data_IF_903677103533
#
_entry.id   IF_903677103533
#
_cell.length_a   1.000
_cell.length_b   1.000
_cell.length_c   1.000
_cell.angle_alpha   90.00
_cell.angle_beta   90.00
_cell.angle_gamma   90.00
#
_symmetry.space_group_name_H-M   'P 1'
#
loop_
_entity.id
_entity.type
_entity.pdbx_description
1 polymer ?
#
# COMPACT_ATOMS: atom_id res chain seq x y z
N UNK A 1 -10.93 0.17 11.41
CA UNK A 1 -10.47 0.22 12.92
C UNK A 1 -9.10 -0.50 12.59
N UNK A 2 -8.31 0.44 13.29
CA UNK A 2 -6.52 -0.09 12.96
C UNK A 2 -5.81 0.02 14.48
N UNK A 3 -5.44 -1.51 14.79
CA UNK A 3 -4.73 -1.51 16.15
C UNK A 3 -3.48 -1.33 16.24
N UNK A 4 -2.65 -0.65 16.99
CA UNK A 4 -1.27 -0.35 17.35
C UNK A 4 -0.77 -1.61 18.39
N UNK A 5 0.18 -2.74 18.13
CA UNK A 5 0.32 -3.48 19.48
C UNK A 5 1.46 -3.01 20.03
N UNK A 6 1.45 -2.60 21.28
CA UNK A 6 2.38 -2.31 22.15
C UNK A 6 2.11 -3.16 23.13
N UNK A 7 3.27 -3.45 23.49
CA UNK A 7 4.32 -4.64 24.74
C UNK A 7 2.69 -6.27 24.71
N UNK A 8 2.46 -6.18 23.39
CA UNK A 8 1.87 -7.51 23.63
C UNK A 8 0.09 -6.92 23.86
N UNK A 9 -0.22 -5.88 23.63
CA UNK A 9 -1.66 -5.17 23.99
C UNK A 9 -2.08 -4.82 22.73
N UNK A 10 -3.09 -5.01 21.96
CA UNK A 10 -3.81 -4.05 21.18
C UNK A 10 -4.28 -2.70 21.39
N UNK A 11 -3.70 -1.58 21.45
CA UNK A 11 -4.12 -0.82 21.30
C UNK A 11 -5.43 -0.40 20.28
N UNK A 12 -6.28 0.28 20.36
CA UNK A 12 -7.14 0.99 19.06
C UNK A 12 -6.46 2.25 19.27
N UNK A 13 -6.15 2.42 17.88
CA UNK A 13 -5.84 3.89 17.28
C UNK A 13 -6.86 4.81 17.44
N UNK A 14 -7.00 5.23 18.24
CA UNK A 14 -7.90 6.35 18.43
C UNK A 14 -7.65 7.76 17.46
N UNK A 15 -6.35 7.91 17.01
CA UNK A 15 -6.22 9.07 16.04
C UNK A 15 -7.17 9.01 14.53
N UNK A 16 -7.92 9.85 14.52
CA UNK A 16 -9.05 10.02 13.20
C UNK A 16 -7.50 10.26 12.39
N UNK A 17 -7.37 9.17 11.70
CA UNK A 17 -6.86 9.22 10.38
C UNK A 17 -7.47 10.57 9.69
N UNK A 18 -6.89 11.59 9.33
CA UNK A 18 -6.92 12.75 8.57
C UNK A 18 -7.25 12.21 7.26
N UNK A 19 -8.72 13.01 6.91
CA UNK A 19 -8.99 12.82 5.48
C UNK A 19 -7.96 13.31 4.44
N UNK A 20 -7.10 12.74 4.34
CA UNK A 20 -5.99 13.46 3.66
C UNK A 20 -4.88 12.52 2.64
N UNK A 21 -5.73 11.06 2.67
CA UNK A 21 -5.48 10.17 2.21
C UNK A 21 -5.95 9.80 0.87
N UNK A 22 -5.70 10.02 -0.34
CA UNK A 22 -6.73 9.88 -1.83
C UNK A 22 -6.44 9.21 -2.85
N UNK A 23 -7.29 8.59 -3.30
CA UNK A 23 -6.82 7.13 -4.25
C UNK A 23 -7.58 7.20 -5.56
N UNK A 24 -7.21 7.03 -6.61
CA UNK A 24 -7.95 7.42 -7.74
C UNK A 24 -7.85 7.21 -9.38
N UNK A 25 -8.09 8.22 -10.10
CA UNK A 25 -7.41 7.81 -11.67
C UNK A 25 -6.99 8.78 -11.98
N UNK A 26 -6.18 8.68 -13.37
CA UNK A 26 -6.05 10.13 -14.07
C UNK A 26 -6.86 10.41 -15.12
N UNK A 27 -7.78 11.50 -14.99
CA UNK A 27 -8.97 11.41 -15.89
C UNK A 27 -9.70 10.47 -16.46
N UNK A 28 -10.09 10.01 -15.50
CA UNK A 28 -10.80 8.63 -15.45
C UNK A 28 -10.49 7.21 -16.39
N UNK A 29 -9.16 7.08 -16.49
CA UNK A 29 -8.38 5.94 -16.85
C UNK A 29 -8.26 5.15 -16.37
N UNK A 30 -9.16 3.94 -16.37
CA UNK A 30 -9.37 2.36 -15.78
C UNK A 30 -7.61 2.09 -15.11
N UNK A 31 -6.94 2.36 -16.27
CA UNK A 31 -5.74 1.43 -16.10
C UNK A 31 -4.60 2.61 -15.49
N UNK A 32 -4.81 3.71 -15.08
CA UNK A 32 -4.00 4.30 -14.46
C UNK A 32 -4.25 4.43 -12.87
N UNK A 33 -3.07 4.53 -12.68
CA UNK A 33 -3.57 4.72 -10.23
C UNK A 33 -2.66 6.22 -10.23
N UNK A 34 -3.98 6.73 -9.20
CA UNK A 34 -2.84 7.61 -8.18
C UNK A 34 -3.33 7.66 -6.72
N UNK A 35 -2.40 7.62 -6.23
CA UNK A 35 -2.40 7.63 -4.32
C UNK A 35 -1.29 8.84 -4.23
N UNK A 36 -2.52 9.76 -3.16
CA UNK A 36 -1.74 11.15 -2.51
C UNK A 36 -1.85 10.83 -1.50
N UNK A 37 -1.10 11.95 -0.69
CA UNK A 37 -1.31 12.08 0.74
C UNK A 37 -1.05 13.77 0.74
N UNK A 38 -2.62 14.52 1.26
CA UNK A 38 -2.17 15.69 1.42
C UNK A 38 -1.89 16.22 3.20
N UNK A 39 -1.81 15.57 3.99
CA UNK A 39 -1.57 15.69 5.17
C UNK A 39 -0.37 16.52 5.70
N UNK A 40 0.67 16.45 5.63
CA UNK A 40 2.05 17.19 5.72
C UNK A 40 2.50 18.38 4.23
N UNK A 41 1.38 18.59 3.31
CA UNK A 41 1.96 19.02 1.42
C UNK A 41 1.49 17.95 0.95
N UNK A 42 1.44 17.97 -0.33
CA UNK A 42 1.36 17.15 -1.44
C UNK A 42 2.54 16.07 -1.43
N UNK A 43 2.23 14.82 -1.56
CA UNK A 43 2.68 13.56 -1.97
C UNK A 43 2.04 12.32 -2.89
N UNK A 44 3.06 11.55 -3.17
CA UNK A 44 2.58 10.51 -3.60
C UNK A 44 2.50 10.25 -5.26
N UNK A 45 2.14 9.02 -5.55
CA UNK A 45 2.36 8.57 -6.84
C UNK A 45 1.25 8.57 -7.67
N UNK A 46 1.74 8.32 -8.95
CA UNK A 46 0.51 8.59 -10.22
C UNK A 46 1.42 7.72 -11.15
N UNK A 47 0.75 6.62 -11.74
CA UNK A 47 1.47 5.07 -12.42
C UNK A 47 0.38 5.06 -13.62
N UNK A 48 1.07 4.48 -14.44
CA UNK A 48 0.25 3.94 -15.70
C UNK A 48 0.83 2.79 -16.78
N UNK A 49 -0.27 2.02 -17.37
CA UNK A 49 0.08 0.63 -17.68
C UNK A 49 1.07 0.34 -18.08
N UNK A 50 1.15 1.46 -18.93
CA UNK A 50 2.63 1.52 -20.10
C UNK A 50 3.84 1.42 -19.20
N UNK A 51 3.88 1.15 -17.97
CA UNK A 51 4.88 1.47 -16.52
C UNK A 51 6.02 2.69 -16.83
N UNK A 52 5.21 3.84 -17.13
CA UNK A 52 5.92 5.08 -16.54
C UNK A 52 4.96 5.52 -15.05
N UNK A 53 5.92 6.11 -14.54
CA UNK A 53 5.02 6.31 -13.07
C UNK A 53 5.91 7.77 -12.54
N UNK A 54 5.44 8.29 -12.06
CA UNK A 54 5.64 9.88 -11.66
C UNK A 54 5.47 9.83 -9.90
N UNK A 55 6.49 10.24 -9.38
CA UNK A 55 6.54 10.63 -7.70
C UNK A 55 6.76 11.97 -7.37
N UNK A 56 5.70 12.75 -6.30
CA UNK A 56 5.44 13.87 -5.99
C UNK A 56 6.33 13.78 -4.16
N UNK A 57 7.21 14.71 -4.34
CA UNK A 57 7.89 14.78 -2.71
C UNK A 57 8.02 15.89 -2.18
N UNK A 58 7.91 16.32 -1.59
CA UNK A 58 7.70 17.85 -0.59
C UNK A 58 9.99 17.68 -0.58
N UNK A 59 10.37 18.77 -0.81
CA UNK A 59 11.88 19.09 -0.69
C UNK A 59 11.83 19.26 1.13
N UNK A 60 13.19 19.09 1.97
CA UNK A 60 13.82 18.99 2.32
C UNK A 60 14.05 20.35 3.18
N UNK A 61 13.89 20.68 4.38
CA UNK A 61 13.86 21.66 4.76
C UNK A 61 12.47 23.22 5.09
N UNK A 62 12.95 24.19 5.46
CA UNK A 62 11.74 24.47 5.24
C UNK A 62 10.58 24.85 6.34
N UNK A 63 9.61 26.02 6.46
CA UNK A 63 8.79 25.88 7.11
C UNK A 63 7.50 24.47 6.83
N UNK A 64 7.49 23.68 5.74
CA UNK A 64 6.58 22.76 5.35
C UNK A 64 5.18 23.72 5.18
N UNK A 65 5.38 25.12 5.21
CA UNK A 65 3.90 26.06 4.85
C UNK A 65 3.41 26.01 3.71
N UNK A 66 2.56 26.39 3.29
CA UNK A 66 1.30 26.54 1.98
C UNK A 66 2.33 26.87 0.70
N UNK A 67 3.20 27.12 0.62
CA UNK A 67 4.92 27.85 -0.58
C UNK A 67 5.38 26.50 -0.54
N UNK A 68 5.65 25.89 0.52
CA UNK A 68 6.93 24.65 0.42
C UNK A 68 7.06 23.94 -0.67
N UNK A 69 8.23 23.69 -1.56
CA UNK A 69 8.41 23.29 -2.67
C UNK A 69 8.04 21.56 -2.78
N UNK A 70 7.74 20.98 -3.95
CA UNK A 70 7.88 20.03 -3.76
C UNK A 70 8.61 19.41 -5.66
N UNK A 71 9.28 18.37 -5.45
CA UNK A 71 9.50 17.80 -6.66
C UNK A 71 8.85 17.01 -7.69
N UNK A 72 8.45 16.71 -8.78
CA UNK A 72 7.69 16.01 -9.46
C UNK A 72 8.62 15.09 -10.18
N UNK A 73 9.25 13.52 -10.51
CA UNK A 73 9.72 13.15 -10.67
C UNK A 73 9.07 12.23 -11.33
N UNK A 74 10.00 11.26 -12.38
CA UNK A 74 9.54 10.12 -13.59
C UNK A 74 10.55 9.01 -12.70
N UNK A 75 9.72 8.13 -12.81
CA UNK A 75 10.33 6.61 -12.36
C UNK A 75 9.77 5.91 -13.43
N UNK A 76 9.50 4.38 -13.05
CA UNK A 76 9.19 3.30 -13.60
C UNK A 76 8.35 2.41 -12.60
N UNK A 77 7.20 1.74 -13.25
CA UNK A 77 6.42 0.93 -12.48
C UNK A 77 6.21 -0.30 -13.69
N UNK A 78 6.30 -1.33 -12.72
CA UNK A 78 5.98 -2.57 -13.28
C UNK A 78 5.07 -3.05 -12.42
N UNK A 79 3.96 -3.81 -13.04
CA UNK A 79 3.37 -4.69 -12.97
C UNK A 79 3.58 -6.18 -13.19
N UNK A 80 4.47 -6.40 -13.39
CA UNK A 80 5.13 -7.92 -13.53
C UNK A 80 5.87 -8.06 -12.12
N UNK A 81 5.01 -9.17 -11.54
CA UNK A 81 5.66 -9.80 -10.57
C UNK A 81 6.23 -11.04 -10.84
N UNK A 82 7.34 -11.27 -10.72
CA UNK A 82 7.71 -13.15 -10.93
C UNK A 82 8.07 -13.59 -9.19
N UNK A 83 7.59 -14.49 -8.88
CA UNK A 83 7.67 -15.38 -7.92
C UNK A 83 8.60 -16.37 -8.48
N UNK A 84 9.89 -16.64 -7.47
CA UNK A 84 10.72 -16.94 -8.08
C UNK A 84 10.82 -18.72 -7.10
N UNK A 85 9.13 -19.26 -7.38
CA UNK A 85 9.16 -20.69 -7.09
C UNK A 85 9.68 -21.11 -8.55
N UNK A 86 10.59 -21.66 -8.53
CA UNK A 86 10.78 -22.97 -9.56
C UNK A 86 10.68 -23.92 -8.88
N UNK A 87 8.71 -24.39 -9.36
CA UNK A 87 8.08 -25.60 -9.03
C UNK A 87 8.88 -26.85 -9.24
N UNK A 88 10.06 -27.26 -8.47
CA UNK A 88 11.13 -28.54 -8.70
C UNK A 88 10.01 -29.56 -8.57
N UNK A 89 10.09 -30.53 -9.69
CA UNK A 89 9.18 -31.00 -10.86
C UNK A 89 9.43 -32.62 -9.67
N UNK A 90 9.83 -32.55 -8.26
CA UNK A 90 9.11 -33.35 -7.31
C UNK A 90 8.07 -33.32 -7.26
N UNK A 91 7.52 -34.23 -7.40
CA UNK A 91 5.99 -34.94 -7.82
C UNK A 91 5.83 -35.53 -6.10
N UNK A 92 5.59 -34.44 -5.05
CA UNK A 92 4.83 -34.46 -3.61
C UNK A 92 3.32 -34.45 -3.78
N UNK A 93 2.55 -35.92 -4.07
CA UNK A 93 1.60 -36.84 -3.51
C UNK A 93 0.88 -35.59 -2.77
N UNK A 94 0.53 -34.07 -3.30
CA UNK A 94 -0.51 -33.39 -2.48
C UNK A 94 -1.46 -34.64 -1.36
N UNK A 95 -1.38 -34.71 -0.67
CA UNK A 95 -2.60 -35.50 0.47
C UNK A 95 -4.06 -34.69 -0.51
N UNK A 96 -5.53 -35.55 -0.64
CA UNK A 96 -6.38 -34.87 -1.34
C UNK A 96 -6.81 -34.59 -0.17
N UNK A 97 -6.51 -32.93 0.18
CA UNK A 97 -7.36 -32.30 1.20
C UNK A 97 -9.17 -32.19 0.62
N UNK A 98 -9.98 -32.64 1.52
CA UNK A 98 -11.45 -32.31 1.26
C UNK A 98 -11.09 -30.70 0.46
N UNK A 99 -11.23 -30.52 -0.79
CA UNK A 99 -11.62 -29.37 -1.44
C UNK A 99 -13.05 -28.44 -0.53
N UNK A 100 -13.21 -28.49 0.47
CA UNK A 100 -13.87 -26.89 1.23
C UNK A 100 -14.33 -26.25 0.16
N UNK A 101 -15.59 -25.98 -0.35
CA UNK A 101 -16.38 -25.26 -1.07
C UNK A 101 -15.90 -24.16 -0.84
N UNK A 102 -15.17 -23.28 -1.35
CA UNK A 102 -14.47 -22.29 -1.02
C UNK A 102 -15.09 -20.18 -1.16
N UNK A 103 -16.47 -20.89 -2.14
CA UNK A 103 -16.48 -19.86 -2.70
C UNK A 103 -18.41 -19.98 -2.01
N UNK A 104 -18.86 -19.77 -1.11
CA UNK A 104 -19.61 -19.66 -0.05
C UNK A 104 -19.58 -18.92 0.98
N UNK A 105 -18.08 -18.65 1.42
CA UNK A 105 -17.63 -18.12 2.78
C UNK A 105 -16.80 -16.67 2.23
N UNK A 106 -17.44 -15.04 2.45
CA UNK A 106 -16.46 -14.40 2.62
C UNK A 106 -15.41 -14.52 3.37
N UNK A 107 -13.79 -14.27 2.51
CA UNK A 107 -12.81 -14.24 3.17
C UNK A 107 -12.12 -12.89 3.42
N UNK A 108 -11.19 -12.46 4.47
CA UNK A 108 -10.55 -11.46 4.77
C UNK A 108 -9.31 -11.68 4.81
N UNK A 109 -8.38 -10.55 4.22
CA UNK A 109 -7.36 -10.38 4.27
C UNK A 109 -6.87 -9.25 4.99
N UNK A 110 -6.00 -9.89 6.20
CA UNK A 110 -5.25 -9.42 7.37
C UNK A 110 -4.16 -8.10 6.37
N UNK A 111 -3.63 -7.50 7.03
CA UNK A 111 -3.42 -6.24 6.84
C UNK A 111 -2.13 -6.13 8.20
N UNK A 112 -0.98 -7.11 8.28
CA UNK A 112 -0.04 -6.17 9.12
C UNK A 112 1.40 -5.42 9.04
N UNK A 113 1.44 -4.41 9.53
CA UNK A 113 2.38 -3.36 9.11
C UNK A 113 3.50 -2.93 10.24
N UNK A 114 4.59 -3.64 9.99
CA UNK A 114 5.42 -3.75 11.32
C UNK A 114 6.50 -2.29 11.08
N UNK A 115 6.93 -1.01 11.85
CA UNK A 115 7.53 -0.77 12.03
C UNK A 115 8.88 -0.71 12.45
N UNK A 116 9.99 -1.24 11.64
CA UNK A 116 11.31 -1.81 11.86
C UNK A 116 12.09 -0.48 12.86
N UNK A 117 12.53 -1.01 14.29
CA UNK A 117 12.94 0.33 14.92
C UNK A 117 14.76 0.83 14.32
N UNK A 118 15.33 -0.29 13.97
CA UNK A 118 16.74 0.35 13.43
C UNK A 118 16.45 1.05 12.29
N UNK A 119 15.52 0.88 11.18
CA UNK A 119 15.03 1.90 10.17
C UNK A 119 14.40 2.91 10.63
N UNK A 120 13.84 3.20 11.86
CA UNK A 120 13.36 4.42 12.24
C UNK A 120 14.24 5.57 12.92
N UNK A 121 15.43 4.99 13.53
CA UNK A 121 16.42 5.33 13.92
C UNK A 121 17.34 5.59 13.47
N UNK A 122 17.49 5.31 12.17
CA UNK A 122 18.54 5.43 11.16
C UNK A 122 17.89 6.99 10.02
N UNK A 123 17.08 6.81 9.92
CA UNK A 123 16.19 8.10 9.10
C UNK A 123 15.69 9.12 10.14
N UNK A 124 15.88 9.17 11.64
CA UNK A 124 15.70 9.89 12.70
C UNK A 124 14.18 10.33 12.62
N UNK A 125 13.22 9.32 12.77
CA UNK A 125 11.69 8.88 12.65
C UNK A 125 11.49 9.56 13.97
N UNK A 126 10.68 10.18 14.48
CA UNK A 126 9.41 9.87 15.74
C UNK A 126 8.67 9.00 15.50
N UNK A 127 7.70 8.72 16.41
CA UNK A 127 6.48 7.97 16.26
C UNK A 127 5.22 8.68 14.96
N UNK A 128 5.25 10.11 15.47
CA UNK A 128 3.95 10.42 14.45
C UNK A 128 4.80 10.60 13.04
N UNK A 129 6.00 10.68 12.62
CA UNK A 129 6.44 11.04 11.58
C UNK A 129 6.37 8.93 10.68
N UNK A 130 6.99 8.12 11.60
CA UNK A 130 6.90 6.85 11.62
C UNK A 130 6.11 6.14 11.15
N UNK A 131 4.54 6.36 11.77
CA UNK A 131 3.17 6.49 11.64
C UNK A 131 2.82 7.06 10.31
N UNK A 132 3.16 8.39 10.13
CA UNK A 132 2.55 9.07 8.82
C UNK A 132 3.18 8.21 7.55
N UNK A 133 4.28 7.72 7.56
CA UNK A 133 5.29 7.04 6.61
C UNK A 133 4.61 5.66 6.67
N UNK A 134 4.06 4.94 7.19
CA UNK A 134 3.38 4.02 7.40
C UNK A 134 1.87 3.89 6.76
N UNK A 135 1.48 4.88 6.94
CA UNK A 135 -0.35 5.24 6.34
C UNK A 135 0.21 5.54 4.95
N UNK A 136 1.30 6.52 4.83
CA UNK A 136 1.45 6.46 3.64
C UNK A 136 1.87 5.22 2.36
N UNK A 137 2.25 4.34 3.14
CA UNK A 137 2.71 2.87 2.36
C UNK A 137 1.52 2.24 2.06
N UNK A 138 0.61 2.40 3.50
CA UNK A 138 -0.78 1.23 3.46
C UNK A 138 -1.49 1.99 1.87
N UNK A 139 -1.63 3.33 2.20
CA UNK A 139 -2.25 4.04 0.78
C UNK A 139 -1.86 3.61 -0.53
N UNK A 140 -0.89 3.60 -0.59
CA UNK A 140 -0.37 2.99 -2.06
C UNK A 140 -0.59 1.45 -2.19
N UNK A 141 -0.45 1.03 -1.48
CA UNK A 141 0.01 -0.48 -1.75
C UNK A 141 -1.47 -0.74 -1.82
N UNK A 142 -2.68 -0.58 -0.68
CA UNK A 142 -4.09 -0.64 -0.75
C UNK A 142 -4.84 -0.46 -1.77
N UNK A 143 -4.59 0.50 -3.36
CA UNK A 143 -4.88 0.74 -4.35
C UNK A 143 -4.13 -1.03 -5.12
N UNK A 144 -2.53 -0.96 -5.09
CA UNK A 144 -2.18 -1.65 -6.26
C UNK A 144 -2.53 -3.18 -5.90
N UNK A 145 -2.64 -3.62 -4.46
CA UNK A 145 -2.71 -4.84 -4.31
C UNK A 145 -4.32 -5.28 -3.99
N UNK A 146 -5.00 -4.66 -3.05
CA UNK A 146 -6.52 -4.67 -2.89
C UNK A 146 -7.40 -4.90 -3.59
N UNK A 147 -7.51 -3.86 -4.90
CA UNK A 147 -8.19 -3.49 -5.76
C UNK A 147 -8.25 -4.56 -6.72
N UNK A 148 -7.10 -5.54 -6.92
CA UNK A 148 -6.73 -6.89 -8.04
C UNK A 148 -7.77 -7.96 -6.86
N UNK A 149 -7.77 -7.58 -5.39
CA UNK A 149 -8.42 -8.72 -4.57
C UNK A 149 -10.17 -8.56 -5.14
N UNK A 150 -10.50 -7.80 -5.21
CA UNK A 150 -12.34 -7.07 -5.54
C UNK A 150 -12.42 -7.85 -7.22
N UNK A 151 -11.23 -7.63 -7.95
CA UNK A 151 -11.44 -7.66 -9.49
C UNK A 151 -11.51 -9.41 -9.71
N UNK A 152 -10.46 -10.16 -8.91
CA UNK A 152 -10.61 -11.11 -9.27
C UNK A 152 -11.85 -12.25 -8.51
N UNK A 153 -12.73 -11.36 -7.41
CA UNK A 153 -13.91 -11.79 -6.96
C UNK A 153 -15.09 -11.44 -7.92
N UNK A 154 -14.86 -10.20 -8.78
CA UNK A 154 -16.26 -10.26 -9.41
C UNK A 154 -15.55 -10.99 -11.28
N UNK A 155 -14.88 -11.29 -11.69
CA UNK A 155 -14.34 -12.48 -12.53
C UNK A 155 -14.87 -13.33 -12.36
N UNK A 156 -15.44 -14.30 -10.95
CA UNK A 156 -15.09 -15.37 -10.90
C UNK A 156 -16.19 -15.47 -10.77
N UNK A 157 -17.61 -14.83 -10.37
CA UNK A 157 -19.17 -14.74 -10.47
C UNK A 157 -19.71 -14.61 -11.57
N UNK A 158 -19.45 -15.14 -12.94
CA UNK A 158 -19.77 -14.90 -14.01
C UNK A 158 -19.83 -16.60 -14.65
#
# INVERSE_FOLDING_TARGET
MFFQLDNNEKVAINRRIENCYYQGTVNGEETSFVALSTCNGLRGVIAFDNGSAYGIWPLDGGDRGRRHPHVLYRTKWSQSASCGSQVGEGSKQFQKFSKRDVTKQTKFVELAVIADYSFMKKHDLNEEEGTAFMLEAINIADYVSFQQLRIYHVANDQ
#
